data_IF_878174531602
#
_entry.id   IF_878174531602
#
_cell.length_a   1.000
_cell.length_b   1.000
_cell.length_c   1.000
_cell.angle_alpha   90.00
_cell.angle_beta   90.00
_cell.angle_gamma   90.00
#
_symmetry.space_group_name_H-M   'P 1'
#
loop_
_entity.id
_entity.type
_entity.pdbx_description
1 polymer ?
#
# COMPACT_ATOMS: atom_id res chain seq x y z
N UNK A 1 3.61 -47.26 46.80
CA UNK A 1 3.53 -47.55 45.22
C UNK A 1 2.80 -47.17 44.35
N UNK A 2 3.30 -46.99 43.32
CA UNK A 2 2.51 -46.90 42.25
C UNK A 2 2.12 -47.70 41.09
N UNK A 3 1.11 -48.46 41.61
CA UNK A 3 1.55 -49.78 40.25
C UNK A 3 0.69 -48.54 38.64
N UNK A 4 1.65 -48.76 37.79
CA UNK A 4 0.90 -48.67 36.77
C UNK A 4 -0.22 -49.51 36.47
N UNK A 5 -1.81 -49.03 35.28
CA UNK A 5 -2.21 -50.08 35.21
C UNK A 5 -1.73 -50.89 33.92
N UNK A 6 -1.75 -52.24 33.80
CA UNK A 6 -1.15 -53.20 32.88
C UNK A 6 -2.63 -53.23 31.61
N UNK A 7 -1.89 -52.86 31.00
CA UNK A 7 -2.27 -52.56 29.47
C UNK A 7 -2.89 -54.07 29.21
N UNK A 8 -3.98 -54.33 29.23
CA UNK A 8 -4.54 -56.22 28.51
C UNK A 8 -5.76 -55.84 27.90
N UNK A 9 -5.65 -54.58 26.89
CA UNK A 9 -6.86 -54.12 25.74
C UNK A 9 -5.78 -54.92 24.12
N UNK A 10 -6.08 -55.75 23.52
CA UNK A 10 -5.58 -55.70 22.20
C UNK A 10 -6.54 -55.00 21.17
N UNK A 11 -7.09 -53.64 21.62
CA UNK A 11 -7.82 -52.87 20.87
C UNK A 11 -6.49 -52.47 19.56
N UNK A 12 -6.77 -52.26 18.12
CA UNK A 12 -6.08 -52.20 17.20
C UNK A 12 -4.83 -51.07 17.69
N UNK A 13 -3.42 -51.44 17.86
CA UNK A 13 -2.07 -51.10 17.46
C UNK A 13 -2.68 -50.13 16.18
N UNK A 14 -3.39 -48.89 16.28
CA UNK A 14 -3.24 -47.76 15.86
C UNK A 14 -1.65 -47.28 15.47
N UNK A 15 -1.16 -47.88 14.48
CA UNK A 15 0.54 -47.64 13.98
C UNK A 15 0.93 -45.90 14.79
N UNK A 16 1.44 -46.14 15.49
CA UNK A 16 1.08 -44.65 15.75
C UNK A 16 2.43 -44.04 15.44
N UNK A 17 2.32 -42.49 14.59
CA UNK A 17 3.23 -42.41 13.67
C UNK A 17 4.42 -41.46 14.22
N UNK A 18 5.43 -42.03 13.56
CA UNK A 18 6.99 -41.33 14.30
C UNK A 18 6.97 -42.58 15.17
N UNK A 19 6.72 -43.57 15.51
CA UNK A 19 7.22 -44.80 15.85
C UNK A 19 8.59 -45.89 15.33
N UNK A 20 8.75 -45.53 14.27
CA UNK A 20 9.51 -46.27 13.50
C UNK A 20 9.99 -46.18 12.01
N UNK A 21 11.16 -46.07 11.49
CA UNK A 21 11.49 -45.72 10.39
C UNK A 21 10.63 -46.38 8.83
N UNK A 22 9.60 -47.74 8.98
CA UNK A 22 8.69 -47.63 8.60
C UNK A 22 7.51 -46.96 8.59
N UNK A 23 7.25 -46.22 9.46
CA UNK A 23 6.41 -45.58 10.34
C UNK A 23 6.48 -44.09 11.16
N UNK A 24 6.91 -43.45 9.63
CA UNK A 24 7.60 -42.13 9.80
C UNK A 24 6.59 -40.79 10.12
N UNK A 25 7.33 -39.96 10.40
CA UNK A 25 6.22 -38.56 10.50
C UNK A 25 6.16 -37.96 9.47
N UNK A 26 4.64 -38.07 8.41
CA UNK A 26 4.74 -37.34 7.76
C UNK A 26 3.90 -35.70 7.22
N UNK A 27 5.02 -35.44 7.06
CA UNK A 27 4.86 -33.58 6.99
C UNK A 27 4.23 -33.67 5.76
N UNK A 28 2.30 -33.13 5.80
CA UNK A 28 1.85 -32.92 4.76
C UNK A 28 1.98 -31.74 3.92
N UNK A 29 1.99 -31.31 3.15
CA UNK A 29 2.03 -29.89 2.24
C UNK A 29 3.33 -29.01 2.83
N UNK A 30 4.39 -30.17 2.93
CA UNK A 30 5.99 -29.23 3.07
C UNK A 30 7.04 -29.87 2.09
N UNK A 31 7.54 -28.77 2.04
CA UNK A 31 8.51 -28.96 0.62
C UNK A 31 9.86 -29.48 1.67
N UNK A 32 10.58 -30.56 1.50
CA UNK A 32 11.78 -31.05 2.20
C UNK A 32 12.92 -29.91 2.39
N UNK A 33 12.67 -28.90 1.62
CA UNK A 33 13.84 -27.49 1.52
C UNK A 33 13.27 -26.74 1.95
N UNK A 34 12.08 -26.31 2.70
CA UNK A 34 11.33 -25.09 3.66
C UNK A 34 11.26 -25.72 5.00
N UNK A 35 11.21 -27.43 5.21
CA UNK A 35 11.58 -27.79 6.19
C UNK A 35 13.24 -27.87 6.76
N UNK A 36 13.88 -28.01 6.35
CA UNK A 36 15.23 -27.97 6.43
C UNK A 36 15.88 -26.87 6.53
N UNK A 37 15.15 -25.48 5.89
CA UNK A 37 14.97 -23.98 6.41
C UNK A 37 14.82 -24.07 7.87
N UNK A 38 13.65 -24.63 8.29
CA UNK A 38 13.05 -24.37 10.13
C UNK A 38 14.12 -25.35 10.82
N UNK A 39 14.45 -26.51 9.87
CA UNK A 39 15.54 -27.25 11.11
C UNK A 39 16.90 -26.40 11.17
N UNK A 40 17.29 -26.06 10.19
CA UNK A 40 18.49 -25.37 9.64
C UNK A 40 18.48 -23.96 11.15
N UNK A 41 17.69 -23.41 11.59
CA UNK A 41 17.12 -22.23 12.99
C UNK A 41 17.59 -23.20 13.65
N UNK A 42 16.67 -24.39 14.30
CA UNK A 42 16.37 -24.53 15.77
C UNK A 42 17.89 -25.14 15.75
N UNK A 43 19.35 -25.78 14.68
CA UNK A 43 20.35 -26.25 15.04
C UNK A 43 20.88 -25.61 14.79
N UNK A 44 20.92 -24.61 14.09
CA UNK A 44 22.57 -23.52 14.31
C UNK A 44 22.93 -22.81 15.59
N UNK A 45 24.02 -22.73 15.82
CA UNK A 45 24.37 -21.75 16.66
C UNK A 45 24.39 -20.36 16.76
N UNK A 46 24.11 -19.82 17.74
CA UNK A 46 23.86 -18.33 17.94
C UNK A 46 24.37 -17.12 16.96
N UNK A 47 25.91 -17.41 16.55
CA UNK A 47 27.07 -17.04 15.69
C UNK A 47 26.24 -17.20 14.42
N UNK A 48 25.88 -18.10 14.09
CA UNK A 48 25.23 -18.87 12.57
C UNK A 48 24.19 -17.45 12.57
N UNK A 49 23.30 -18.05 13.04
CA UNK A 49 21.85 -17.00 13.25
C UNK A 49 22.30 -15.63 13.08
N UNK A 50 23.33 -14.81 13.85
CA UNK A 50 23.78 -13.31 13.35
C UNK A 50 24.05 -12.97 11.97
N UNK A 51 24.33 -13.82 11.18
CA UNK A 51 24.23 -13.92 9.12
C UNK A 51 22.49 -13.53 9.04
N UNK A 52 21.56 -13.50 9.42
CA UNK A 52 20.26 -12.98 9.47
C UNK A 52 20.00 -11.80 9.53
N UNK A 53 21.16 -11.62 10.83
CA UNK A 53 21.39 -9.64 10.83
C UNK A 53 22.05 -8.93 10.78
N UNK A 54 22.44 -9.53 9.30
CA UNK A 54 23.74 -8.64 7.63
C UNK A 54 22.77 -7.81 6.87
N UNK A 55 22.97 -6.97 5.96
CA UNK A 55 22.58 -6.72 4.78
C UNK A 55 22.66 -7.76 3.79
N UNK A 56 23.64 -8.70 4.17
CA UNK A 56 23.88 -9.63 3.41
C UNK A 56 22.69 -11.14 3.71
N UNK A 57 21.51 -10.85 4.51
CA UNK A 57 20.40 -11.87 4.75
C UNK A 57 19.92 -12.42 3.47
N UNK A 58 19.32 -13.67 3.35
CA UNK A 58 18.69 -14.43 2.50
C UNK A 58 17.28 -14.04 2.90
N UNK A 59 16.32 -12.78 2.08
CA UNK A 59 15.31 -12.92 2.88
C UNK A 59 14.52 -13.43 2.20
N UNK A 60 13.84 -14.00 1.28
CA UNK A 60 13.32 -15.42 0.92
C UNK A 60 13.20 -16.35 2.28
N UNK A 61 14.59 -16.80 2.64
CA UNK A 61 14.73 -17.94 3.38
C UNK A 61 14.37 -17.73 4.73
N UNK A 62 14.36 -16.18 5.06
CA UNK A 62 13.54 -14.98 6.32
C UNK A 62 12.13 -15.91 6.41
N UNK A 63 11.34 -15.48 5.04
CA UNK A 63 9.88 -15.46 4.77
C UNK A 63 9.46 -17.01 4.71
N UNK A 64 10.40 -17.94 4.59
CA UNK A 64 10.19 -18.97 4.19
C UNK A 64 10.10 -19.90 5.58
N UNK A 65 11.25 -19.40 6.63
CA UNK A 65 11.46 -19.88 7.87
C UNK A 65 9.91 -19.09 9.00
N UNK A 66 9.59 -17.73 8.45
CA UNK A 66 8.42 -17.21 9.26
C UNK A 66 7.51 -18.17 9.07
N UNK A 67 6.68 -17.96 7.61
CA UNK A 67 6.26 -19.01 6.80
C UNK A 67 5.59 -20.38 8.00
N UNK A 68 7.11 -20.75 8.00
CA UNK A 68 6.93 -22.50 8.44
C UNK A 68 6.66 -22.71 10.42
N UNK A 69 7.75 -21.77 10.67
CA UNK A 69 7.49 -21.40 12.20
C UNK A 69 5.74 -21.37 13.01
N UNK A 70 4.98 -20.31 11.71
CA UNK A 70 3.83 -20.01 12.32
C UNK A 70 3.32 -21.77 12.45
N UNK A 71 3.33 -22.19 10.80
CA UNK A 71 2.29 -23.76 10.61
C UNK A 71 2.43 -24.59 11.53
N UNK A 72 3.81 -24.22 12.31
CA UNK A 72 4.14 -25.46 13.47
C UNK A 72 3.96 -25.29 14.82
N UNK A 73 3.79 -23.52 15.06
CA UNK A 73 3.51 -22.74 16.45
C UNK A 73 4.96 -22.31 17.36
N UNK A 74 6.19 -22.26 16.62
CA UNK A 74 7.42 -22.20 17.12
C UNK A 74 7.59 -20.26 17.47
N UNK A 75 6.38 -20.10 18.49
CA UNK A 75 6.16 -18.40 18.69
C UNK A 75 7.74 -18.14 18.99
N UNK A 76 8.60 -18.47 19.71
CA UNK A 76 9.93 -17.99 20.05
C UNK A 76 11.04 -17.54 18.72
N UNK A 77 10.67 -18.73 17.78
CA UNK A 77 11.24 -18.80 16.60
C UNK A 77 10.87 -17.81 15.36
N UNK A 78 9.33 -17.93 15.36
CA UNK A 78 8.83 -16.95 14.85
C UNK A 78 8.97 -15.62 15.05
N UNK A 79 9.02 -14.97 16.16
CA UNK A 79 9.43 -13.53 16.88
C UNK A 79 10.60 -13.43 15.99
N UNK A 80 11.69 -14.17 16.45
CA UNK A 80 12.82 -13.51 16.12
C UNK A 80 12.75 -13.54 14.28
N UNK A 81 12.64 -14.62 13.79
CA UNK A 81 12.43 -14.67 11.83
C UNK A 81 12.20 -13.30 11.74
N UNK A 82 10.69 -12.68 12.36
CA UNK A 82 9.99 -11.68 11.97
C UNK A 82 11.21 -9.93 12.51
N UNK A 83 11.28 -10.34 13.30
CA UNK A 83 12.41 -9.24 13.76
C UNK A 83 13.74 -8.97 13.02
N UNK A 84 14.59 -10.35 12.75
CA UNK A 84 15.52 -10.29 11.71
C UNK A 84 15.20 -9.86 10.36
N UNK A 85 14.03 -10.25 9.56
CA UNK A 85 13.33 -9.98 8.63
C UNK A 85 12.86 -8.60 8.53
N UNK A 86 12.53 -7.90 9.79
CA UNK A 86 12.29 -6.50 9.67
C UNK A 86 13.27 -5.45 9.34
N UNK A 87 14.52 -6.51 10.61
CA UNK A 87 16.19 -5.74 10.00
C UNK A 87 16.81 -5.89 9.07
N UNK A 88 16.71 -6.70 8.01
CA UNK A 88 16.93 -6.77 7.28
C UNK A 88 16.44 -6.13 5.78
N UNK A 89 15.34 -5.69 5.73
CA UNK A 89 14.20 -4.80 5.11
C UNK A 89 14.53 -3.64 5.04
N UNK A 90 14.94 -2.90 6.21
CA UNK A 90 14.45 -1.39 7.05
C UNK A 90 16.09 -0.99 6.26
N UNK A 91 16.54 -1.87 6.82
CA UNK A 91 17.95 -1.44 6.80
C UNK A 91 18.62 -0.90 7.69
N UNK A 92 18.18 -1.19 9.19
CA UNK A 92 18.80 -0.86 9.98
C UNK A 92 20.59 -1.37 10.15
N UNK A 93 21.09 -2.53 9.65
CA UNK A 93 22.13 -3.45 9.39
C UNK A 93 23.07 -2.29 8.12
N UNK A 94 22.54 -1.46 7.72
CA UNK A 94 22.85 -1.02 5.88
C UNK A 94 22.23 -1.44 5.41
N UNK A 95 22.60 -0.71 4.33
CA UNK A 95 21.74 -0.81 2.73
C UNK A 95 21.27 -2.36 2.60
N UNK A 96 19.58 -2.50 2.56
CA UNK A 96 19.33 -4.34 1.88
C UNK A 96 20.13 -3.96 0.06
N UNK A 97 20.31 -5.07 0.04
CA UNK A 97 20.64 -6.02 -1.24
C UNK A 97 19.65 -5.69 -2.19
N UNK A 98 20.16 -4.74 -3.08
CA UNK A 98 19.36 -4.53 -4.48
C UNK A 98 18.00 -5.35 -5.20
N UNK A 99 18.05 -6.70 -4.41
CA UNK A 99 17.22 -7.28 -5.11
C UNK A 99 15.55 -7.77 -4.06
N UNK A 100 16.33 -6.93 -2.36
CA UNK A 100 15.38 -7.04 -1.33
C UNK A 100 14.93 -5.57 -1.41
N UNK A 101 15.61 -4.37 -1.59
CA UNK A 101 14.80 -2.93 -1.83
C UNK A 101 13.74 -3.02 -2.25
N UNK A 102 12.32 -2.56 -1.47
CA UNK A 102 11.35 -2.28 -1.53
C UNK A 102 10.91 -1.74 -2.77
N UNK A 103 11.65 -0.80 -2.92
CA UNK A 103 11.97 0.23 -4.13
C UNK A 103 11.54 -0.45 -5.56
N UNK A 104 12.24 -1.77 -5.42
CA UNK A 104 12.39 -2.82 -6.88
C UNK A 104 11.81 -3.90 -7.27
N UNK A 105 11.75 -4.53 -5.69
CA UNK A 105 10.81 -5.40 -5.74
C UNK A 105 9.49 -5.56 -6.50
N UNK A 106 8.95 -7.12 -6.78
CA UNK A 106 7.70 -7.46 -7.69
C UNK A 106 6.73 -7.22 -6.82
N UNK A 107 5.42 -6.94 -7.09
CA UNK A 107 4.28 -7.00 -6.70
C UNK A 107 3.59 -8.39 -6.10
N UNK A 108 4.08 -9.31 -6.34
CA UNK A 108 4.23 -10.98 -5.67
C UNK A 108 4.85 -10.72 -4.64
N UNK A 109 6.11 -10.36 -4.57
CA UNK A 109 6.71 -10.73 -3.28
C UNK A 109 6.27 -9.20 -2.29
N UNK A 110 5.85 -8.30 -2.24
CA UNK A 110 5.11 -7.76 -2.01
C UNK A 110 3.98 -8.39 -1.26
N UNK A 111 3.27 -8.38 -2.03
CA UNK A 111 1.92 -9.54 -1.42
C UNK A 111 2.38 -10.35 -0.66
N UNK A 112 3.40 -11.05 -0.73
CA UNK A 112 3.83 -12.32 0.06
C UNK A 112 4.15 -12.08 1.85
N UNK A 113 5.21 -10.95 1.02
CA UNK A 113 5.68 -10.03 2.38
C UNK A 113 4.88 -9.59 3.45
N UNK A 114 3.10 -8.73 2.84
CA UNK A 114 2.70 -8.21 3.83
C UNK A 114 1.54 -9.75 4.25
N UNK A 115 0.94 -10.66 3.76
CA UNK A 115 0.35 -11.80 4.00
C UNK A 115 1.26 -12.50 5.38
N UNK A 116 2.38 -12.60 5.49
CA UNK A 116 3.32 -13.27 6.38
C UNK A 116 3.19 -12.41 7.49
N UNK A 117 3.57 -11.02 7.16
CA UNK A 117 3.28 -10.01 7.93
C UNK A 117 2.16 -10.05 8.97
N UNK A 118 0.80 -10.09 8.37
CA UNK A 118 -0.90 -10.01 8.91
C UNK A 118 -0.43 -11.46 9.52
N UNK A 119 -0.38 -12.38 9.23
CA UNK A 119 -0.57 -13.52 9.73
C UNK A 119 -0.11 -13.94 11.34
N UNK A 120 1.36 -12.68 11.43
CA UNK A 120 2.11 -12.65 12.77
C UNK A 120 1.19 -11.58 13.60
N UNK A 121 0.74 -11.01 13.22
CA UNK A 121 0.25 -9.27 13.58
C UNK A 121 1.94 -8.98 13.56
N UNK A 122 2.63 -9.10 13.16
CA UNK A 122 3.62 -7.70 13.50
C UNK A 122 3.49 -6.49 12.82
N UNK A 123 3.11 -5.69 13.45
CA UNK A 123 2.62 -4.30 12.80
C UNK A 123 3.25 -3.01 12.02
N UNK A 124 4.40 -3.32 12.99
CA UNK A 124 5.87 -2.72 12.46
C UNK A 124 6.22 -3.18 10.70
N UNK A 125 6.29 -4.22 10.70
CA UNK A 125 6.48 -5.11 9.30
C UNK A 125 5.06 -4.47 8.49
N UNK A 126 4.28 -4.76 9.09
CA UNK A 126 2.81 -4.20 7.78
C UNK A 126 3.11 -2.88 7.51
N UNK A 127 2.98 -1.92 8.57
CA UNK A 127 2.87 -0.77 8.01
C UNK A 127 4.03 0.04 7.15
N UNK A 128 4.97 -0.79 7.84
CA UNK A 128 6.60 -0.39 6.76
C UNK A 128 6.71 -0.71 5.25
N UNK A 129 6.01 -2.10 5.16
CA UNK A 129 5.02 -2.71 3.95
C UNK A 129 4.63 -1.82 3.12
N UNK A 130 3.78 -1.72 3.88
CA UNK A 130 2.14 -1.10 2.97
C UNK A 130 2.70 0.73 2.97
N UNK A 131 3.68 0.93 3.45
CA UNK A 131 4.28 2.62 3.20
C UNK A 131 4.70 2.24 1.69
N UNK A 132 5.88 1.40 1.75
CA UNK A 132 6.80 1.00 0.85
C UNK A 132 5.41 0.67 -0.75
N UNK A 133 4.65 0.12 -0.41
CA UNK A 133 4.17 -0.29 -1.49
C UNK A 133 2.85 0.96 -2.16
N UNK A 134 2.63 1.64 -0.89
CA UNK A 134 1.78 2.97 -1.44
C UNK A 134 3.11 3.96 -2.41
N UNK A 135 3.87 4.21 -1.69
CA UNK A 135 5.01 5.25 -2.04
C UNK A 135 4.90 4.80 -3.87
N UNK A 136 5.38 3.56 -3.95
CA UNK A 136 5.49 3.20 -5.51
C UNK A 136 4.51 3.19 -6.15
N UNK A 137 2.76 2.60 -5.24
CA UNK A 137 2.07 3.10 -6.24
C UNK A 137 2.19 4.45 -6.71
N UNK A 138 1.70 5.47 -5.73
CA UNK A 138 2.18 6.57 -5.94
C UNK A 138 3.23 7.38 -7.04
N UNK A 139 4.52 6.72 -6.65
CA UNK A 139 5.24 7.17 -8.16
C UNK A 139 4.94 6.42 -9.49
N UNK A 140 3.87 5.50 -9.71
CA UNK A 140 4.03 4.98 -10.50
C UNK A 140 4.31 3.74 -10.98
N UNK A 141 5.21 3.31 -10.41
CA UNK A 141 6.32 2.10 -10.17
C UNK A 141 5.85 0.92 -10.48
N UNK A 142 4.33 0.66 -9.76
CA UNK A 142 3.99 -0.46 -9.63
C UNK A 142 2.44 -0.29 -9.34
N UNK A 143 1.77 -1.50 -10.75
CA UNK A 143 0.29 -1.32 -11.13
C UNK A 143 -0.41 -1.51 -9.63
N UNK A 144 -1.75 -0.73 -9.45
CA UNK A 144 -1.97 -0.74 -8.05
C UNK A 144 -2.99 -2.25 -8.26
N UNK A 145 -3.19 -3.06 -9.70
CA UNK A 145 -4.15 -4.14 -9.68
C UNK A 145 -4.38 -5.39 -8.42
N UNK A 146 -2.96 -5.59 -8.34
CA UNK A 146 -2.55 -6.27 -6.90
C UNK A 146 -2.70 -6.25 -5.76
N UNK A 147 -2.68 -4.84 -5.56
CA UNK A 147 -2.84 -3.63 -4.58
C UNK A 147 -4.41 -3.85 -3.89
N UNK A 148 -4.88 -3.69 -4.91
CA UNK A 148 -6.79 -3.66 -4.80
C UNK A 148 -6.99 -4.94 -4.30
N UNK A 149 -6.75 -6.16 -5.04
CA UNK A 149 -7.24 -7.59 -5.14
C UNK A 149 -6.45 -7.64 -2.99
N UNK A 150 -5.09 -7.27 -3.08
CA UNK A 150 -4.91 -7.45 -1.66
C UNK A 150 -5.75 -6.97 -0.57
N UNK A 151 -5.68 -5.39 -0.83
CA UNK A 151 -6.32 -4.39 -0.03
C UNK A 151 -7.61 -4.84 0.26
N UNK A 152 -8.82 -5.09 -0.87
CA UNK A 152 -9.92 -5.98 -0.96
C UNK A 152 -9.87 -6.91 0.39
N UNK A 153 -9.23 -8.38 0.10
CA UNK A 153 -9.15 -9.13 1.31
C UNK A 153 -8.86 -8.66 2.64
N UNK A 154 -7.27 -7.97 3.04
CA UNK A 154 -7.22 -7.52 4.06
C UNK A 154 -7.54 -6.24 4.71
N UNK A 155 -8.26 -5.77 4.15
CA UNK A 155 -9.18 -4.27 4.59
C UNK A 155 -8.22 -3.28 5.73
N UNK A 156 -6.84 -3.03 4.35
CA UNK A 156 -6.04 -2.02 4.64
C UNK A 156 -6.18 -0.94 4.29
N UNK A 157 -7.17 0.09 4.84
CA UNK A 157 -7.26 1.10 4.37
C UNK A 157 -6.51 1.98 3.48
N UNK A 158 -5.66 2.25 4.57
CA UNK A 158 -4.28 3.34 3.59
C UNK A 158 -3.59 2.63 2.33
N UNK A 159 -3.46 0.99 2.45
CA UNK A 159 -3.74 0.57 0.80
C UNK A 159 -4.51 0.64 -0.19
N UNK A 160 -5.52 0.36 0.36
CA UNK A 160 -6.96 0.54 -0.42
C UNK A 160 -7.21 1.85 -1.37
N UNK A 161 -6.89 2.54 -0.49
CA UNK A 161 -6.91 4.06 -0.92
C UNK A 161 -6.31 4.54 -1.72
N UNK A 162 -5.13 4.55 -1.64
CA UNK A 162 -4.27 4.90 -2.89
C UNK A 162 -4.17 3.79 -3.84
N UNK A 163 -4.14 2.58 -4.03
CA UNK A 163 -5.18 1.42 -5.42
C UNK A 163 -5.62 1.77 -5.46
N UNK A 164 -7.06 2.31 -5.20
CA UNK A 164 -8.28 2.59 -6.03
C UNK A 164 -8.07 3.78 -6.39
N UNK A 165 -7.23 5.14 -6.06
CA UNK A 165 -6.53 6.63 -6.70
C UNK A 165 -6.07 6.19 -8.04
N UNK A 166 -5.00 5.43 -7.50
CA UNK A 166 -4.12 5.83 -8.88
C UNK A 166 -4.98 4.76 -10.33
N UNK A 167 -5.41 3.99 -9.39
CA UNK A 167 -5.97 3.06 -10.73
C UNK A 167 -7.34 4.05 -11.30
N UNK A 168 -8.14 5.13 -10.49
CA UNK A 168 -9.01 5.91 -11.18
C UNK A 168 -8.48 7.15 -11.93
N UNK A 169 -7.14 7.29 -11.75
CA UNK A 169 -6.41 8.18 -12.70
C UNK A 169 -6.02 7.60 -13.43
N UNK A 170 -5.20 6.29 -13.63
CA UNK A 170 -4.72 5.65 -14.72
C UNK A 170 -5.67 5.34 -15.92
N UNK A 171 -7.27 5.27 -15.12
CA UNK A 171 -8.01 4.65 -16.10
C UNK A 171 -8.72 5.83 -17.03
N UNK A 172 -8.12 7.41 -16.37
CA UNK A 172 -8.19 8.65 -17.72
C UNK A 172 -10.27 8.76 -17.47
N UNK A 173 -10.41 9.64 -17.99
CA UNK A 173 -11.99 10.41 -18.75
C UNK A 173 -13.03 8.66 -19.43
N UNK A 174 -12.02 8.18 -19.89
CA UNK A 174 -12.90 6.88 -20.75
C UNK A 174 -12.89 5.80 -19.58
N UNK A 175 -12.92 5.64 -18.71
CA UNK A 175 -12.67 4.39 -17.61
C UNK A 175 -12.24 3.45 -18.18
N UNK A 176 -11.78 3.34 -19.07
CA UNK A 176 -10.73 2.12 -19.82
C UNK A 176 -9.90 1.24 -18.90
N UNK A 177 -10.27 0.13 -18.19
CA UNK A 177 -9.23 -0.37 -17.23
C UNK A 177 -7.77 -0.33 -18.19
N UNK A 178 -7.77 -0.71 -19.19
CA UNK A 178 -6.41 -0.76 -19.77
C UNK A 178 -6.04 -2.03 -20.24
N UNK A 179 -5.44 -2.54 -21.63
CA UNK A 179 -4.91 -3.36 -21.41
C UNK A 179 -3.46 -4.30 -20.44
N UNK A 180 -3.84 -5.77 -19.80
CA UNK A 180 -2.48 -5.73 -18.78
C UNK A 180 -1.98 -6.53 -18.97
N UNK A 181 -0.81 -5.68 -19.32
CA UNK A 181 1.00 -6.03 -19.57
C UNK A 181 1.87 -6.15 -18.08
N UNK A 182 1.53 -7.21 -17.12
CA UNK A 182 2.63 -7.54 -15.85
C UNK A 182 4.08 -7.79 -16.95
N UNK A 183 4.96 -6.94 -15.74
CA UNK A 183 5.98 -7.24 -15.56
C UNK A 183 7.23 -6.68 -16.72
N UNK A 184 8.24 -5.17 -15.84
CA UNK A 184 9.62 -4.82 -17.08
C UNK A 184 9.10 -4.00 -17.42
N UNK A 185 7.55 -3.98 -18.77
CA UNK A 185 7.68 -3.27 -19.96
C UNK A 185 7.24 -1.98 -18.98
N UNK A 186 5.89 -1.89 -18.18
CA UNK A 186 5.56 -0.57 -17.77
C UNK A 186 6.64 0.37 -17.37
N UNK A 187 7.36 0.22 -16.29
CA UNK A 187 8.25 0.46 -16.07
C UNK A 187 9.60 1.42 -16.58
N UNK A 188 9.85 0.37 -18.04
CA UNK A 188 10.75 0.88 -19.17
C UNK A 188 9.85 1.80 -19.88
N UNK A 189 8.80 1.04 -20.70
CA UNK A 189 7.94 2.15 -21.72
C UNK A 189 7.75 3.49 -21.23
N UNK A 190 7.52 3.79 -19.81
CA UNK A 190 7.29 5.04 -19.82
C UNK A 190 8.91 6.38 -19.61
N UNK A 191 9.74 5.43 -19.30
CA UNK A 191 11.26 6.01 -19.33
C UNK A 191 11.19 6.20 -21.09
N UNK A 192 11.32 4.92 -21.59
CA UNK A 192 11.21 4.80 -22.90
C UNK A 192 10.57 5.74 -23.59
N UNK A 193 8.58 6.09 -22.82
CA UNK A 193 8.19 7.23 -23.63
C UNK A 193 8.46 8.70 -23.27
N UNK A 194 9.24 8.96 -22.75
CA UNK A 194 9.64 10.49 -22.11
C UNK A 194 11.35 10.09 -23.03
N UNK A 195 11.75 9.45 -23.23
CA UNK A 195 12.92 9.27 -24.10
C UNK A 195 13.16 9.36 -25.73
N UNK A 196 11.94 8.61 -25.74
CA UNK A 196 11.38 8.41 -27.09
C UNK A 196 10.80 9.99 -28.01
N UNK A 197 10.12 10.83 -26.87
CA UNK A 197 9.83 11.86 -27.44
C UNK A 197 11.06 12.62 -27.98
N UNK A 198 12.73 12.21 -27.43
CA UNK A 198 13.40 13.28 -28.04
C UNK A 198 14.29 11.81 -28.95
N UNK A 199 13.82 11.12 -29.70
CA UNK A 199 14.64 10.09 -31.08
C UNK A 199 13.78 9.84 -31.88
N UNK A 200 13.95 9.86 -32.83
CA UNK A 200 13.41 9.65 -34.02
C UNK A 200 13.73 8.57 -34.74
N UNK A 201 12.49 8.23 -35.73
CA UNK A 201 12.58 6.70 -36.11
C UNK A 201 13.57 6.21 -37.12
N UNK A 202 13.63 5.07 -36.13
CA UNK A 202 14.52 3.78 -36.70
C UNK A 202 14.07 2.88 -37.02
N UNK A 203 14.57 1.93 -37.64
CA UNK A 203 13.95 0.73 -38.24
C UNK A 203 13.83 -0.54 -37.69
N UNK A 204 12.78 -1.35 -37.53
CA UNK A 204 11.74 -2.78 -37.81
C UNK A 204 13.03 -3.61 -37.82
N UNK A 205 13.58 -5.07 -36.54
CA UNK A 205 13.50 -6.16 -37.05
C UNK A 205 12.83 -7.18 -36.37
N UNK A 206 11.77 -7.57 -36.78
CA UNK A 206 10.62 -8.99 -35.88
C UNK A 206 11.80 -9.90 -35.54
N UNK A 207 11.28 -10.24 -33.95
CA UNK A 207 11.17 -11.26 -33.08
C UNK A 207 10.21 -11.87 -32.22
N UNK A 208 9.80 -12.66 -32.77
CA UNK A 208 8.41 -13.53 -32.50
C UNK A 208 8.86 -14.22 -31.42
N UNK A 209 8.19 -13.25 -30.08
CA UNK A 209 8.11 -13.88 -28.52
C UNK A 209 7.13 -14.53 -28.44
N UNK A 210 7.17 -15.96 -27.21
CA UNK A 210 6.40 -16.77 -27.38
C UNK A 210 5.27 -16.43 -26.76
N UNK A 211 4.12 -16.87 -26.88
CA UNK A 211 2.70 -16.46 -26.08
C UNK A 211 2.45 -16.51 -24.99
N UNK A 212 3.08 -15.78 -23.86
CA UNK A 212 2.71 -15.81 -22.32
C UNK A 212 1.65 -15.61 -22.43
N UNK A 213 0.50 -16.52 -21.81
CA UNK A 213 -0.61 -16.40 -21.16
C UNK A 213 -1.09 -15.44 -20.02
N UNK A 214 -0.64 -14.52 -20.51
CA UNK A 214 -1.65 -12.88 -19.74
C UNK A 214 -2.88 -13.11 -19.41
N UNK A 215 -2.84 -13.65 -17.97
CA UNK A 215 -4.58 -13.09 -17.98
C UNK A 215 -4.94 -12.00 -17.32
N UNK A 216 -5.66 -11.43 -18.22
CA UNK A 216 -5.85 -9.77 -17.86
C UNK A 216 -6.51 -9.87 -16.57
N UNK A 217 -5.57 -8.95 -15.55
CA UNK A 217 -6.39 -9.05 -14.04
C UNK A 217 -7.60 -7.55 -14.32
N UNK A 218 -8.50 -8.72 -14.55
CA UNK A 218 -9.78 -7.76 -15.10
C UNK A 218 -10.37 -7.62 -13.53
N UNK A 219 -10.22 -5.54 -13.62
CA UNK A 219 -11.62 -5.27 -12.47
C UNK A 219 -12.10 -6.27 -11.84
N UNK A 220 -13.02 -6.17 -11.02
CA UNK A 220 -14.16 -6.89 -10.82
C UNK A 220 -15.10 -6.31 -10.68
N UNK A 221 -16.77 -6.68 -10.54
CA UNK A 221 -17.46 -5.62 -10.80
C UNK A 221 -17.79 -5.13 -9.65
N UNK A 222 -17.53 -5.57 -8.56
CA UNK A 222 -17.12 -4.74 -7.17
C UNK A 222 -16.69 -3.53 -7.49
N UNK A 223 -15.28 -4.01 -7.70
CA UNK A 223 -14.18 -3.09 -7.49
C UNK A 223 -14.52 -2.16 -8.33
N UNK A 224 -15.40 -1.94 -9.98
CA UNK A 224 -15.71 -1.31 -10.66
C UNK A 224 -16.33 0.06 -10.50
N UNK A 225 -17.66 -0.72 -9.29
CA UNK A 225 -18.69 0.41 -8.95
C UNK A 225 -17.70 1.27 -7.08
N UNK A 226 -17.05 0.92 -6.92
CA UNK A 226 -15.81 1.40 -5.53
C UNK A 226 -15.18 2.18 -6.73
N UNK A 227 -14.44 2.19 -7.98
CA UNK A 227 -13.93 3.35 -8.51
C UNK A 227 -15.13 4.31 -8.89
N UNK A 228 -16.02 4.16 -9.64
CA UNK A 228 -17.15 4.94 -9.59
C UNK A 228 -17.68 5.76 -8.67
N UNK A 229 -17.92 5.35 -7.43
CA UNK A 229 -18.68 5.73 -6.17
C UNK A 229 -17.41 6.90 -5.81
N UNK A 230 -16.09 6.23 -5.66
CA UNK A 230 -15.28 7.32 -5.73
C UNK A 230 -14.71 8.30 -6.44
N UNK A 231 -14.30 8.32 -7.67
CA UNK A 231 -15.14 9.38 -8.77
C UNK A 231 -15.86 10.26 -8.08
N UNK A 232 -16.71 9.72 -7.98
CA UNK A 232 -18.09 11.16 -7.72
C UNK A 232 -17.63 11.71 -6.01
N UNK A 233 -17.55 10.89 -5.61
CA UNK A 233 -17.02 11.60 -4.16
C UNK A 233 -15.87 12.12 -4.00
N UNK A 234 -14.64 12.23 -4.95
CA UNK A 234 -13.50 12.85 -5.23
C UNK A 234 -14.21 13.94 -5.65
N UNK A 235 -14.50 14.03 -6.88
CA UNK A 235 -15.20 15.26 -7.36
C UNK A 235 -16.15 16.21 -6.78
N UNK A 236 -16.93 15.88 -5.85
CA UNK A 236 -17.63 16.42 -4.82
C UNK A 236 -16.56 16.99 -3.36
N UNK A 237 -15.76 16.66 -3.46
CA UNK A 237 -14.68 16.83 -2.40
C UNK A 237 -14.29 18.14 -3.17
N UNK A 238 -13.52 17.89 -4.12
CA UNK A 238 -13.07 19.16 -4.75
C UNK A 238 -13.81 20.25 -4.93
N UNK A 239 -15.06 20.31 -5.31
CA UNK A 239 -16.11 21.04 -5.37
C UNK A 239 -16.29 22.01 -4.13
N UNK A 240 -16.28 20.82 -2.91
CA UNK A 240 -16.41 21.78 -1.76
C UNK A 240 -15.16 22.31 -1.30
N UNK A 241 -14.05 21.33 -1.48
CA UNK A 241 -12.48 22.30 -0.79
C UNK A 241 -11.93 23.57 -1.56
N UNK A 242 -12.64 23.26 -2.98
CA UNK A 242 -12.24 24.67 -4.40
C UNK A 242 -12.91 25.73 -3.73
N UNK A 243 -14.33 25.58 -2.75
CA UNK A 243 -15.29 26.99 -2.75
C UNK A 243 -15.03 27.26 -1.22
N UNK A 244 -14.27 26.20 -0.14
CA UNK A 244 -13.83 26.45 1.25
C UNK A 244 -12.49 26.66 1.30
N UNK A 245 -11.93 28.01 1.67
CA UNK A 245 -10.27 27.88 2.02
C UNK A 245 -10.13 27.26 3.78
N UNK A 246 -9.16 26.43 3.49
CA UNK A 246 -9.20 25.52 5.07
C UNK A 246 -9.00 26.59 5.81
N UNK A 247 -9.05 27.26 7.36
CA UNK A 247 -9.40 27.61 8.49
C UNK A 247 -7.77 28.04 9.21
N UNK A 248 -7.37 28.77 9.56
CA UNK A 248 -6.29 28.93 10.16
C UNK A 248 -6.32 29.84 11.44
N UNK A 249 -5.59 29.51 13.05
CA UNK A 249 -5.68 30.53 13.75
C UNK A 249 -4.88 31.95 13.84
N UNK A 250 -5.81 32.85 14.40
CA UNK A 250 -5.13 34.40 14.70
C UNK A 250 -3.63 34.07 15.54
N UNK A 251 -2.19 34.18 14.80
CA UNK A 251 -1.27 34.35 15.99
C UNK A 251 -1.28 35.61 16.33
N UNK A 252 -0.19 35.81 17.41
CA UNK A 252 -0.06 36.72 18.68
C UNK A 252 0.25 37.70 17.81
N UNK A 253 -0.16 38.67 18.07
CA UNK A 253 0.23 40.39 17.38
C UNK A 253 -0.50 40.89 15.96
N UNK A 254 -1.19 39.61 15.13
CA UNK A 254 -1.91 39.98 14.07
C UNK A 254 -2.88 41.27 14.41
N UNK A 255 -2.96 42.39 13.50
CA UNK A 255 -4.24 43.26 14.30
C UNK A 255 -5.11 43.17 13.11
N UNK A 256 -5.21 42.52 12.50
CA UNK A 256 -5.91 42.72 11.19
C UNK A 256 -6.06 41.20 10.21
N UNK A 257 -6.73 40.11 11.48
CA UNK A 257 -6.81 38.82 11.27
C UNK A 257 -7.81 38.60 9.86
N UNK A 258 -8.96 39.10 10.76
CA UNK A 258 -10.31 37.99 10.01
C UNK A 258 -10.67 39.12 9.29
N UNK A 259 -11.02 40.60 9.16
CA UNK A 259 -10.92 41.29 7.94
C UNK A 259 -9.90 41.44 6.54
N UNK A 260 -8.64 40.90 7.33
CA UNK A 260 -7.74 40.98 6.14
C UNK A 260 -7.10 39.70 5.89
N UNK A 261 -6.25 39.06 6.59
CA UNK A 261 -5.37 37.77 6.55
C UNK A 261 -6.46 36.81 5.65
N UNK A 262 -7.32 36.30 6.54
CA UNK A 262 -8.52 35.58 6.37
C UNK A 262 -8.97 35.97 5.18
N UNK A 263 -9.59 37.01 4.89
CA UNK A 263 -10.36 37.57 3.62
C UNK A 263 -9.71 37.43 2.25
N UNK A 264 -8.32 37.89 2.47
CA UNK A 264 -7.23 37.40 1.48
C UNK A 264 -6.72 36.43 0.79
N UNK A 265 -7.07 35.41 2.26
CA UNK A 265 -6.56 34.16 1.93
C UNK A 265 -7.54 33.47 0.87
N UNK A 266 -8.65 33.67 1.72
CA UNK A 266 -9.85 32.85 0.79
C UNK A 266 -10.59 33.73 -0.48
N UNK A 267 -9.91 34.72 -1.00
CA UNK A 267 -10.19 35.60 -2.15
C UNK A 267 -8.86 34.69 -3.25
N UNK A 268 -7.55 35.07 -2.72
CA UNK A 268 -6.86 34.06 -2.99
C UNK A 268 -6.42 32.50 -3.59
N UNK A 269 -7.24 31.73 -2.13
CA UNK A 269 -7.67 30.18 -2.55
C UNK A 269 -8.38 30.41 -3.62
N UNK A 270 -9.73 31.13 -3.70
CA UNK A 270 -10.61 30.77 -4.73
C UNK A 270 -10.12 30.98 -6.16
N UNK A 271 -8.99 31.65 -6.64
CA UNK A 271 -8.31 32.31 -7.24
C UNK A 271 -7.42 31.20 -7.99
N UNK A 272 -6.57 30.96 -7.14
CA UNK A 272 -5.63 29.56 -7.42
C UNK A 272 -6.14 28.13 -7.70
N UNK A 273 -7.65 28.24 -7.17
CA UNK A 273 -8.20 26.86 -7.52
C UNK A 273 -9.00 26.96 -8.85
N UNK A 274 -8.88 28.19 -9.07
CA UNK A 274 -9.82 28.53 -10.40
C UNK A 274 -8.87 28.55 -11.66
N UNK A 275 -7.48 28.57 -11.19
CA UNK A 275 -6.29 28.93 -11.85
C UNK A 275 -5.64 27.59 -12.98
N UNK A 276 -5.77 27.71 -14.15
CA UNK A 276 -5.12 26.90 -15.38
C UNK A 276 -4.04 25.63 -14.77
N UNK A 277 -3.27 25.77 -14.25
CA UNK A 277 -2.18 24.72 -13.63
C UNK A 277 -3.04 23.52 -12.45
N UNK A 278 -4.42 24.41 -11.59
CA UNK A 278 -4.81 23.86 -11.14
C UNK A 278 -5.84 22.53 -11.67
N UNK A 279 -6.21 23.58 -12.81
CA UNK A 279 -7.56 22.82 -13.80
C UNK A 279 -6.97 21.41 -14.57
N UNK A 280 -5.64 21.73 -14.78
CA UNK A 280 -4.93 20.78 -15.73
C UNK A 280 -4.71 19.46 -15.25
N UNK A 281 -5.03 19.02 -13.89
CA UNK A 281 -5.05 17.79 -12.92
C UNK A 281 -6.54 17.28 -13.18
N UNK A 282 -6.99 15.91 -13.87
CA UNK A 282 -8.59 15.69 -13.78
C UNK A 282 -9.41 15.94 -12.53
N UNK A 283 -10.69 16.67 -12.53
CA UNK A 283 -11.63 16.57 -11.36
C UNK A 283 -11.28 15.72 -10.33
N UNK A 284 -11.03 14.42 -10.76
CA UNK A 284 -10.99 13.43 -9.63
C UNK A 284 -9.50 13.08 -8.49
N UNK A 285 -8.44 14.25 -9.36
CA UNK A 285 -7.45 14.09 -8.79
C UNK A 285 -7.14 15.16 -7.80
N UNK A 286 -7.96 15.00 -6.65
CA UNK A 286 -8.16 15.97 -5.69
C UNK A 286 -6.92 16.11 -5.02
N UNK A 287 -5.87 15.09 -4.72
CA UNK A 287 -4.44 15.59 -4.51
C UNK A 287 -3.40 16.25 -5.11
N UNK A 288 -3.27 15.72 -6.82
CA UNK A 288 -2.80 16.53 -7.65
C UNK A 288 -3.27 18.33 -7.51
N UNK A 289 -4.08 18.27 -7.35
CA UNK A 289 -4.74 19.80 -7.39
C UNK A 289 -4.52 20.40 -6.67
N UNK A 290 -4.80 19.70 -4.94
CA UNK A 290 -4.04 20.36 -3.89
C UNK A 290 -2.58 21.06 -3.75
N UNK A 291 -2.13 20.22 -4.51
CA UNK A 291 -0.72 20.08 -4.62
C UNK A 291 -0.34 20.95 -5.31
N UNK A 292 -0.56 21.41 -7.04
CA UNK A 292 -0.72 22.29 -7.33
C UNK A 292 -1.28 23.68 -6.61
N UNK A 293 -1.86 23.59 -6.44
CA UNK A 293 -2.16 24.64 -5.47
C UNK A 293 -1.02 24.99 -4.34
N UNK A 294 -0.93 24.21 -3.91
CA UNK A 294 0.45 24.20 -2.86
C UNK A 294 1.56 25.44 -3.47
N UNK A 295 1.88 24.22 -4.34
CA UNK A 295 3.09 25.60 -5.19
C UNK A 295 2.99 26.92 -5.37
N UNK A 296 1.55 27.13 -6.03
CA UNK A 296 1.19 28.36 -6.73
C UNK A 296 1.03 28.93 -5.31
N UNK A 297 0.39 28.99 -4.45
CA UNK A 297 0.24 29.64 -2.87
C UNK A 297 1.52 30.28 -2.12
N UNK A 298 2.60 29.09 -2.15
CA UNK A 298 3.81 29.08 -2.12
C UNK A 298 5.06 30.32 -2.60
N UNK A 299 4.41 30.80 -4.00
CA UNK A 299 4.57 31.22 -4.11
C UNK A 299 4.26 33.01 -5.24
N UNK A 300 2.82 33.19 -4.42
CA UNK A 300 1.82 34.00 -4.85
C UNK A 300 2.45 35.27 -4.51
N UNK A 301 2.47 36.27 -5.17
CA UNK A 301 3.02 37.72 -4.80
C UNK A 301 2.46 38.77 -3.64
N UNK A 302 0.67 38.83 -4.10
CA UNK A 302 -0.08 39.14 -3.09
C UNK A 302 -0.26 38.59 -2.00
N UNK A 303 -0.20 37.27 -1.72
CA UNK A 303 -0.27 36.65 -0.38
C UNK A 303 1.02 37.23 0.59
N UNK A 304 2.19 37.00 -0.36
CA UNK A 304 3.53 37.65 0.60
C UNK A 304 2.98 38.79 1.01
N UNK A 305 2.41 39.85 0.06
CA UNK A 305 2.61 41.36 0.62
C UNK A 305 1.01 41.27 1.98
N UNK A 306 0.21 40.55 1.70
CA UNK A 306 -0.89 41.14 2.59
C UNK A 306 -1.23 39.75 3.43
N UNK A 307 -0.35 38.83 3.71
CA UNK A 307 -0.52 38.12 4.66
C UNK A 307 0.24 38.84 5.65
N UNK A 308 0.77 38.90 6.96
CA UNK A 308 1.69 38.69 7.98
C UNK A 308 2.67 37.29 8.09
N UNK A 309 3.85 37.19 7.90
CA UNK A 309 4.57 36.05 7.62
C UNK A 309 3.93 34.77 8.51
N UNK A 310 3.71 35.07 10.16
CA UNK A 310 2.90 34.57 10.69
C UNK A 310 1.89 33.60 10.24
N UNK A 311 0.91 34.42 9.68
CA UNK A 311 -0.52 34.21 9.15
C UNK A 311 -0.38 33.26 7.78
N UNK A 312 0.84 33.41 6.92
CA UNK A 312 0.79 33.40 5.73
C UNK A 312 1.53 31.50 6.15
N UNK A 313 2.16 31.29 7.20
CA UNK A 313 3.13 30.33 7.71
C UNK A 313 1.64 29.42 8.01
N UNK A 314 0.54 29.57 9.04
CA UNK A 314 -0.65 29.04 9.60
C UNK A 314 -1.48 28.94 8.51
N UNK A 315 -1.56 29.52 7.81
CA UNK A 315 -2.46 29.06 6.73
C UNK A 315 -1.76 27.67 5.36
N UNK A 316 -0.55 28.09 5.09
CA UNK A 316 0.15 26.65 4.57
C UNK A 316 0.43 25.59 5.44
N UNK A 317 0.27 25.92 6.86
CA UNK A 317 0.36 24.47 7.19
C UNK A 317 -0.77 24.11 7.09
N UNK A 318 -2.36 24.68 7.38
CA UNK A 318 -3.42 24.28 7.54
C UNK A 318 -3.84 23.87 6.26
N UNK A 319 -3.25 24.08 4.74
CA UNK A 319 -3.33 23.20 3.13
C UNK A 319 -2.13 22.00 3.58
N UNK A 320 -1.41 22.08 4.51
CA UNK A 320 -0.67 20.84 4.75
C UNK A 320 -1.61 19.78 5.37
N UNK A 321 -2.36 20.08 6.25
CA UNK A 321 -2.96 19.53 7.43
C UNK A 321 -4.22 18.63 6.41
N UNK A 322 -4.87 19.83 5.28
CA UNK A 322 -5.97 19.51 4.65
C UNK A 322 -5.46 18.20 3.75
N UNK A 323 -4.12 18.26 3.05
CA UNK A 323 -3.75 16.83 2.19
C UNK A 323 -3.44 15.88 2.79
N UNK A 324 -2.90 16.04 3.98
CA UNK A 324 -2.95 14.87 4.97
C UNK A 324 -4.20 14.29 4.73
N UNK A 325 -5.01 15.33 5.37
CA UNK A 325 -6.53 14.48 5.94
C UNK A 325 -7.11 14.04 4.61
N UNK A 326 -6.70 14.40 3.46
CA UNK A 326 -7.93 14.04 2.03
C UNK A 326 -6.83 12.52 2.29
N UNK A 327 -5.31 12.21 2.13
CA UNK A 327 -4.57 11.28 2.07
C UNK A 327 -5.08 10.18 3.01
N UNK A 328 -5.11 10.58 4.08
CA UNK A 328 -5.98 9.87 5.76
C UNK A 328 -7.04 8.85 5.10
N UNK A 329 -8.22 9.76 4.72
CA UNK A 329 -9.62 9.69 4.28
C UNK A 329 -9.70 8.90 2.48
N UNK A 330 -9.02 8.82 2.36
CA UNK A 330 -8.92 8.86 0.74
C UNK A 330 -9.68 7.50 0.17
N UNK A 331 -9.54 6.35 1.42
CA UNK A 331 -9.79 4.74 1.83
C UNK A 331 -11.50 5.14 1.87
N UNK A 332 -12.22 5.85 2.20
CA UNK A 332 -13.41 6.49 3.17
C UNK A 332 -14.44 6.50 1.23
N UNK A 333 -13.52 7.44 0.36
CA UNK A 333 -14.11 8.03 -0.91
C UNK A 333 -14.32 6.33 -1.56
N UNK A 334 -13.74 5.49 -1.21
CA UNK A 334 -14.09 4.50 -2.11
C UNK A 334 -14.69 3.27 -1.66
N UNK A 335 -15.69 3.67 -0.27
CA UNK A 335 -16.77 2.65 -0.33
C UNK A 335 -18.14 2.92 -1.02
N UNK A 336 -18.49 1.75 -0.96
CA UNK A 336 -20.17 1.55 -2.28
C UNK A 336 -20.87 2.16 -1.33
N UNK A 337 -21.25 2.81 -1.76
CA UNK A 337 -22.36 3.83 -1.81
C UNK A 337 -23.81 3.19 -1.91
N UNK A 338 -24.05 2.44 -2.77
CA UNK A 338 -24.77 1.23 -2.57
C UNK A 338 -25.68 0.53 -1.45
N UNK A 339 -24.84 0.10 -0.67
CA UNK A 339 -24.75 -0.97 0.40
C UNK A 339 -25.17 0.30 1.21
N UNK A 340 -24.57 1.25 1.35
CA UNK A 340 -24.96 1.71 3.04
C UNK A 340 -26.54 2.56 2.31
N UNK A 341 -26.43 2.64 1.36
CA UNK A 341 -28.83 3.27 0.93
C UNK A 341 -29.29 2.03 1.56
N UNK A 342 -28.64 0.83 1.32
CA UNK A 342 -29.55 -0.81 1.59
C UNK A 342 -29.90 -0.48 3.01
N UNK A 343 -28.38 -0.49 3.83
CA UNK A 343 -28.61 -0.29 5.33
C UNK A 343 -29.55 0.22 6.04
N UNK A 344 -29.46 1.99 5.12
CA UNK A 344 -30.71 2.85 6.19
C UNK A 344 -32.17 2.41 6.01
N UNK A 345 -32.27 1.86 4.87
CA UNK A 345 -33.39 1.13 4.71
C UNK A 345 -34.08 0.21 5.24
N UNK A 346 -33.01 -0.53 5.63
CA UNK A 346 -34.14 -1.72 6.64
C UNK A 346 -33.80 -1.49 7.63
N UNK A 347 -33.11 -0.67 8.38
CA UNK A 347 -33.13 0.07 9.76
C UNK A 347 -34.75 0.78 9.76
N UNK A 348 -35.11 1.34 8.79
CA UNK A 348 -36.23 1.88 8.77
C UNK A 348 -37.61 1.32 8.55
N UNK A 349 -37.50 -0.10 8.16
CA UNK A 349 -38.43 -1.06 8.18
C UNK A 349 -38.82 -1.74 9.34
N UNK A 350 -37.35 -1.98 10.31
CA UNK A 350 -37.53 -2.38 10.97
C UNK A 350 -37.99 -1.83 12.37
N UNK A 351 -38.01 -0.34 12.01
CA UNK A 351 -38.97 0.72 13.24
C UNK A 351 -40.14 1.12 12.96
N UNK A 352 -40.60 0.72 11.92
CA UNK A 352 -42.00 0.57 11.77
C UNK A 352 -42.72 -0.43 11.81
#
# INVERSE_FOLDING_TARGET
MFSMPSESHALSRNILEGCSDENPIRLYGESAERFRALLSVIYDLPLQLQVYNTPAANVDRLLTIAEVTIKYHFVSIEKWAFDALYNAISGLHGPPQERYQLGHCSSAWMKRLLEVALLCGHTRLRDYVVERWVDRIAARDLRPVHALEFADRSGIKRLQGYAYYVQLLEMGDGFDPGAVEDGEQHARSRLALAEAAAAGPTGDNGNASPARARTPAALTSAQRRRLLSGHWSLCRLWETLRASAPKFERPDGCTYHQHGCVSTWTQVWRDVGAAEPTLNHPPGDVLGRLRAMEEQLCTHADLSCALTPLCRRLALMALKSTVRAVEESLADHFADLTRESLLVKATEEETS
#
